data_IF_400433708579
#
_entry.id   IF_400433708579
#
_cell.length_a   1.000
_cell.length_b   1.000
_cell.length_c   1.000
_cell.angle_alpha   90.00
_cell.angle_beta   90.00
_cell.angle_gamma   90.00
#
_symmetry.space_group_name_H-M   'P 1'
#
loop_
_entity.id
_entity.type
_entity.pdbx_description
1 polymer ?
#
# COMPACT_ATOMS: atom_id res chain seq x y z
N UNK A 1 7.55 -4.65 -9.26
CA UNK A 1 8.09 -4.26 -7.87
C UNK A 1 9.59 -4.59 -7.48
N UNK A 2 10.26 -3.76 -7.34
CA UNK A 2 11.85 -3.44 -7.36
C UNK A 2 12.63 -4.41 -6.13
N UNK A 3 12.12 -4.98 -5.48
CA UNK A 3 12.91 -6.03 -4.46
C UNK A 3 13.81 -4.83 -3.92
N UNK A 4 14.03 -3.38 -3.74
CA UNK A 4 14.76 -2.24 -3.51
C UNK A 4 14.74 -1.95 -2.01
N UNK A 5 13.28 -1.83 -1.53
CA UNK A 5 12.10 -0.88 -0.86
C UNK A 5 12.15 -1.93 0.63
N UNK A 6 12.45 -2.06 1.67
CA UNK A 6 11.93 -2.63 2.67
C UNK A 6 11.00 -1.48 3.55
N UNK A 7 10.05 -2.04 4.38
CA UNK A 7 9.63 -1.34 4.99
C UNK A 7 10.27 -0.31 5.99
N UNK A 8 11.78 -0.84 6.38
CA UNK A 8 12.24 0.17 7.58
C UNK A 8 12.93 1.17 6.54
N UNK A 9 13.39 0.92 5.20
CA UNK A 9 13.16 2.08 4.64
C UNK A 9 12.58 3.12 4.13
N UNK A 10 11.02 2.35 3.79
CA UNK A 10 10.26 3.12 3.75
C UNK A 10 9.62 4.05 4.69
N UNK A 11 10.03 3.52 5.94
CA UNK A 11 9.89 4.51 7.16
C UNK A 11 11.24 5.47 7.29
N UNK A 12 12.37 5.07 7.30
CA UNK A 12 13.00 5.88 7.15
C UNK A 12 12.64 7.29 6.48
N UNK A 13 12.86 6.81 5.21
CA UNK A 13 12.46 7.71 4.11
C UNK A 13 11.44 8.88 4.25
N UNK A 14 10.19 8.79 4.78
CA UNK A 14 9.26 9.53 5.81
C UNK A 14 9.89 10.34 6.34
N UNK A 15 10.41 9.50 7.39
CA UNK A 15 11.67 10.51 8.40
C UNK A 15 12.50 12.23 7.91
N UNK A 16 13.01 11.47 6.62
CA UNK A 16 13.96 12.59 6.07
C UNK A 16 12.76 13.37 5.33
N UNK A 17 12.09 12.89 4.56
CA UNK A 17 11.04 13.78 3.92
C UNK A 17 9.45 13.41 3.99
N UNK A 18 8.74 14.57 5.20
CA UNK A 18 7.33 13.90 4.97
C UNK A 18 6.55 14.18 4.03
N UNK A 19 7.36 15.34 3.20
CA UNK A 19 6.29 15.21 1.77
C UNK A 19 7.16 14.21 0.83
N UNK A 20 7.80 12.99 0.86
CA UNK A 20 8.07 12.87 -0.03
C UNK A 20 7.24 11.26 -0.33
N UNK A 21 7.61 10.73 -0.95
CA UNK A 21 6.99 9.10 -2.14
C UNK A 21 6.53 8.07 -1.18
N UNK A 22 7.24 8.24 0.19
CA UNK A 22 6.89 6.94 1.09
C UNK A 22 5.83 8.09 2.17
N UNK A 23 4.87 7.39 2.18
CA UNK A 23 3.60 7.83 3.32
C UNK A 23 3.21 6.91 4.44
N UNK A 24 2.85 7.62 5.49
CA UNK A 24 2.71 6.02 6.48
C UNK A 24 1.04 5.88 5.96
N UNK A 25 0.70 4.22 6.56
CA UNK A 25 -0.84 3.80 6.43
C UNK A 25 -1.19 3.49 7.98
N UNK A 26 -1.81 4.03 8.66
CA UNK A 26 -2.61 3.24 9.78
C UNK A 26 -3.64 2.37 9.70
N UNK A 27 -3.36 0.64 9.72
CA UNK A 27 -3.90 -0.12 9.10
C UNK A 27 -5.50 0.07 9.49
N UNK A 28 -6.17 0.45 10.97
CA UNK A 28 -6.99 -0.02 12.04
C UNK A 28 -7.31 -1.55 11.65
N UNK A 29 -9.12 -1.72 11.84
CA UNK A 29 -9.32 -2.88 12.11
C UNK A 29 -9.76 -3.47 10.22
N UNK A 30 -8.89 -4.53 10.41
CA UNK A 30 -9.22 -5.52 8.84
C UNK A 30 -10.53 -5.37 8.67
N UNK A 31 -10.96 -5.54 7.12
CA UNK A 31 -12.17 -5.91 6.60
C UNK A 31 -11.83 -7.46 6.53
N UNK A 32 -10.71 -8.08 6.58
CA UNK A 32 -10.76 -9.35 5.85
C UNK A 32 -9.11 -9.60 6.17
N UNK A 33 -8.61 -10.56 7.65
CA UNK A 33 -6.95 -10.72 8.12
C UNK A 33 -6.52 -11.62 6.91
N UNK A 34 -7.66 -12.54 6.56
CA UNK A 34 -6.80 -14.04 5.35
C UNK A 34 -6.83 -13.00 4.15
N UNK A 35 -7.14 -12.20 3.43
CA UNK A 35 -7.03 -11.86 2.31
C UNK A 35 -6.33 -10.26 2.78
N UNK A 36 -5.49 -9.84 3.76
CA UNK A 36 -5.05 -8.82 3.89
C UNK A 36 -5.89 -7.40 3.45
N UNK A 37 -7.17 -7.35 3.68
CA UNK A 37 -8.09 -5.80 3.35
C UNK A 37 -8.55 -5.38 4.74
N UNK A 38 -8.01 -3.88 4.24
CA UNK A 38 -8.24 -2.64 5.40
C UNK A 38 -8.79 -1.41 4.37
N UNK A 39 -9.62 -1.30 5.16
CA UNK A 39 -10.45 -0.03 4.90
C UNK A 39 -9.31 1.17 4.78
N UNK A 40 -8.13 1.75 5.42
CA UNK A 40 -7.39 2.44 5.22
C UNK A 40 -6.47 1.55 4.30
N UNK A 41 -6.31 0.93 3.74
CA UNK A 41 -5.35 0.81 2.38
C UNK A 41 -5.97 0.71 0.97
N UNK A 42 -7.24 0.63 1.44
CA UNK A 42 -8.22 0.68 0.05
C UNK A 42 -8.23 2.37 -0.12
N UNK A 43 -8.67 3.03 0.88
CA UNK A 43 -9.06 4.28 0.76
C UNK A 43 -7.66 5.14 0.63
N UNK A 44 -6.33 4.80 1.08
CA UNK A 44 -5.06 4.93 0.81
C UNK A 44 -4.80 5.07 -1.12
N UNK A 45 -4.77 3.65 -1.40
CA UNK A 45 -4.68 3.06 -2.67
C UNK A 45 -5.06 4.21 -3.84
N UNK A 46 -6.92 4.15 -3.30
CA UNK A 46 -7.69 4.97 -4.09
C UNK A 46 -7.10 6.47 -4.63
N UNK A 47 -6.95 7.02 -3.46
CA UNK A 47 -6.15 8.15 -3.22
C UNK A 47 -5.24 8.52 -3.91
N UNK A 48 -3.84 7.35 -3.81
CA UNK A 48 -2.79 7.70 -4.55
C UNK A 48 -2.86 7.38 -5.97
N UNK A 49 -3.72 6.28 -6.61
CA UNK A 49 -3.48 6.06 -7.96
C UNK A 49 -4.88 7.05 -8.72
N UNK A 50 -4.75 8.07 -8.04
CA UNK A 50 -5.55 9.04 -8.54
C UNK A 50 -7.62 8.54 -9.41
N UNK A 51 -7.75 7.47 -8.09
CA UNK A 51 -9.00 7.24 -8.71
C UNK A 51 -8.49 5.60 -9.50
N UNK A 52 -7.56 5.16 -10.20
CA UNK A 52 -7.59 4.42 -11.16
C UNK A 52 -7.64 2.97 -10.48
N UNK A 53 -7.34 2.67 -8.80
CA UNK A 53 -7.62 1.20 -8.14
C UNK A 53 -8.51 2.11 -7.11
N UNK A 54 -9.48 0.76 -6.98
CA UNK A 54 -9.94 1.11 -5.46
C UNK A 54 -9.83 0.53 -4.47
N UNK A 55 -9.55 -0.58 -4.31
CA UNK A 55 -8.81 -2.07 -3.26
C UNK A 55 -7.70 -2.79 -3.71
N UNK A 56 -6.99 -3.58 -2.53
CA UNK A 56 -6.12 -3.93 -3.01
C UNK A 56 -5.87 -5.48 -2.08
N UNK A 57 -5.42 -6.72 -2.13
CA UNK A 57 -5.31 -7.56 -1.05
C UNK A 57 -3.84 -7.93 -1.18
N UNK A 58 -3.67 -7.62 0.34
CA UNK A 58 -2.43 -7.74 -0.01
C UNK A 58 -1.59 -9.22 0.59
N UNK A 59 -2.40 -10.25 0.57
CA UNK A 59 -2.22 -12.03 0.56
C UNK A 59 -2.75 -12.82 -0.47
N UNK A 60 -3.46 -12.04 -1.52
CA UNK A 60 -4.23 -12.71 -2.47
C UNK A 60 -3.19 -12.20 -3.76
N UNK A 61 -3.21 -13.54 -4.71
CA UNK A 61 -3.11 -13.00 -6.11
C UNK A 61 -4.18 -13.53 -6.95
N UNK A 62 -5.12 -13.97 -6.84
CA UNK A 62 -6.63 -13.95 -7.42
C UNK A 62 -7.34 -13.16 -7.03
N UNK A 63 -7.16 -12.33 -6.19
CA UNK A 63 -8.71 -11.21 -5.79
C UNK A 63 -8.04 -9.95 -5.65
N UNK A 64 -8.17 -8.85 -6.61
CA UNK A 64 -6.95 -7.39 -6.63
C UNK A 64 -6.01 -7.58 -5.96
N UNK A 65 -5.00 -7.68 -6.61
CA UNK A 65 -3.82 -8.01 -6.42
C UNK A 65 -2.99 -6.88 -6.66
N UNK A 66 -1.96 -6.42 -5.80
CA UNK A 66 -0.86 -5.44 -6.22
C UNK A 66 -0.62 -5.14 -7.56
N UNK A 67 -0.77 -3.98 -7.87
CA UNK A 67 -0.37 -3.45 -9.53
C UNK A 67 1.60 -3.42 -9.52
N UNK A 68 1.67 -3.34 -10.95
CA UNK A 68 3.21 -3.88 -10.94
C UNK A 68 3.82 -1.91 -11.96
N UNK A 69 5.03 -1.88 -12.07
CA UNK A 69 4.82 -0.80 -12.40
C UNK A 69 5.95 -0.94 -13.60
N UNK A 70 7.13 -1.86 -13.47
CA UNK A 70 7.87 -2.49 -14.45
C UNK A 70 8.96 -2.98 -14.16
N UNK A 71 9.80 -2.48 -12.58
CA UNK A 71 10.76 -2.46 -12.43
C UNK A 71 10.65 -4.64 -11.27
#
# INVERSE_FOLDING_TARGET
LCGAVTWLDAQATNKLNPEGPCQPIIKGTPIDEHLGSWESVNETVHKYSQGALEKVTLYSIMEDPMTSCGC
#
